data_IF_849093037554
#
_entry.id   IF_849093037554
#
_cell.length_a   1.000
_cell.length_b   1.000
_cell.length_c   1.000
_cell.angle_alpha   90.00
_cell.angle_beta   90.00
_cell.angle_gamma   90.00
#
_symmetry.space_group_name_H-M   'P 1'
#
loop_
_entity.id
_entity.type
_entity.pdbx_description
1 polymer ?
#
# COMPACT_ATOMS: atom_id res chain seq x y z
N UNK A 1 -14.12 -25.34 -5.87
CA UNK A 1 -14.52 -26.50 -6.30
C UNK A 1 -15.70 -26.72 -7.01
N UNK A 2 -15.15 -27.58 -8.16
CA UNK A 2 -15.74 -27.71 -9.71
C UNK A 2 -16.40 -29.16 -8.91
N UNK A 3 -17.85 -28.86 -9.10
CA UNK A 3 -18.82 -30.19 -8.65
C UNK A 3 -19.12 -30.46 -10.21
N UNK A 4 -18.69 -31.69 -10.50
CA UNK A 4 -19.22 -31.93 -11.93
C UNK A 4 -20.25 -33.12 -11.60
N UNK A 5 -21.27 -32.91 -12.42
CA UNK A 5 -22.68 -34.18 -12.62
C UNK A 5 -23.11 -34.69 -14.18
N UNK A 6 -22.62 -35.58 -13.69
CA UNK A 6 -23.05 -36.57 -15.28
C UNK A 6 -24.54 -36.64 -15.29
N UNK A 7 -24.62 -36.65 -16.22
CA UNK A 7 -26.33 -36.97 -16.33
C UNK A 7 -26.29 -38.20 -18.04
N UNK A 8 -26.43 -39.59 -17.84
CA UNK A 8 -26.65 -40.44 -18.91
C UNK A 8 -27.84 -40.43 -19.26
N UNK A 9 -28.25 -40.30 -20.82
CA UNK A 9 -29.44 -40.57 -21.73
C UNK A 9 -29.07 -41.37 -22.85
N UNK A 10 -29.52 -42.57 -22.64
CA UNK A 10 -29.48 -44.18 -23.45
C UNK A 10 -29.55 -44.12 -24.61
N UNK A 11 -30.11 -43.05 -25.28
CA UNK A 11 -29.89 -43.24 -26.83
C UNK A 11 -29.75 -42.30 -28.04
N UNK A 12 -28.26 -41.90 -27.51
CA UNK A 12 -27.56 -41.25 -28.40
C UNK A 12 -26.05 -41.09 -28.02
N UNK A 13 -25.27 -41.57 -28.88
CA UNK A 13 -23.42 -41.40 -28.77
C UNK A 13 -23.28 -39.58 -28.01
N UNK A 14 -23.76 -39.19 -27.07
CA UNK A 14 -23.53 -37.77 -26.82
C UNK A 14 -23.78 -37.60 -25.41
N UNK A 15 -22.54 -37.09 -24.70
CA UNK A 15 -22.30 -37.44 -23.37
C UNK A 15 -22.29 -35.30 -23.24
N UNK A 16 -23.43 -34.93 -22.37
CA UNK A 16 -23.76 -33.58 -21.88
C UNK A 16 -23.32 -32.94 -20.85
N UNK A 17 -22.76 -32.13 -20.65
CA UNK A 17 -21.87 -31.72 -19.19
C UNK A 17 -22.31 -29.83 -19.22
N UNK A 18 -22.82 -29.88 -17.89
CA UNK A 18 -23.19 -28.80 -17.26
C UNK A 18 -22.20 -28.46 -16.06
N UNK A 19 -21.41 -27.14 -16.31
CA UNK A 19 -20.61 -26.17 -15.49
C UNK A 19 -21.12 -25.20 -14.98
N UNK A 20 -21.17 -25.00 -14.07
CA UNK A 20 -21.71 -23.54 -13.34
C UNK A 20 -20.57 -23.22 -12.99
N UNK A 21 -20.30 -21.58 -13.30
CA UNK A 21 -19.42 -20.81 -12.50
C UNK A 21 -20.00 -19.24 -12.22
N UNK A 22 -20.42 -18.66 -11.12
CA UNK A 22 -20.51 -17.40 -10.96
C UNK A 22 -21.75 -17.11 -11.56
N UNK A 23 -23.21 -17.98 -11.14
CA UNK A 23 -24.52 -18.14 -11.91
C UNK A 23 -24.70 -17.45 -13.27
N UNK A 24 -24.14 -17.99 -14.25
CA UNK A 24 -23.85 -18.21 -16.47
C UNK A 24 -23.87 -19.16 -16.32
N UNK A 25 -24.46 -19.72 -16.89
CA UNK A 25 -24.92 -20.75 -17.37
C UNK A 25 -24.30 -20.81 -18.86
N UNK A 26 -22.78 -21.83 -19.33
CA UNK A 26 -22.83 -21.95 -20.35
C UNK A 26 -22.63 -23.81 -20.78
N UNK A 27 -23.46 -23.97 -22.01
CA UNK A 27 -23.84 -25.17 -21.73
C UNK A 27 -22.56 -25.62 -23.47
N UNK A 28 -22.12 -26.96 -22.75
CA UNK A 28 -20.67 -27.26 -23.55
C UNK A 28 -21.56 -28.56 -24.13
N UNK A 29 -21.58 -28.95 -25.61
CA UNK A 29 -21.69 -30.21 -26.15
C UNK A 29 -20.21 -30.99 -26.50
N UNK A 30 -19.57 -31.98 -26.59
CA UNK A 30 -18.73 -32.94 -26.50
C UNK A 30 -18.85 -33.78 -27.36
N UNK A 31 -18.46 -34.26 -28.76
CA UNK A 31 -18.12 -35.23 -29.43
C UNK A 31 -17.09 -35.25 -30.60
N UNK A 32 -16.25 -36.47 -29.74
CA UNK A 32 -14.87 -36.98 -30.59
C UNK A 32 -14.09 -35.90 -29.85
N UNK A 33 -13.95 -35.16 -29.12
CA UNK A 33 -12.79 -33.93 -28.30
C UNK A 33 -12.62 -33.15 -29.60
N UNK A 34 -13.73 -32.05 -29.71
CA UNK A 34 -13.74 -31.20 -30.39
C UNK A 34 -14.54 -30.41 -29.90
N UNK A 35 -14.59 -29.09 -29.34
CA UNK A 35 -15.67 -28.45 -28.85
C UNK A 35 -16.19 -27.25 -30.20
N UNK A 36 -17.55 -27.80 -30.45
CA UNK A 36 -17.99 -26.89 -31.10
C UNK A 36 -18.70 -25.48 -31.06
N UNK A 37 -18.44 -24.58 -31.17
CA UNK A 37 -19.11 -23.21 -31.21
C UNK A 37 -20.10 -23.55 -32.56
N UNK A 38 -21.38 -23.63 -32.59
CA UNK A 38 -22.26 -22.87 -33.56
C UNK A 38 -21.82 -21.53 -33.91
N UNK A 39 -21.09 -20.79 -34.94
CA UNK A 39 -20.64 -19.94 -35.58
C UNK A 39 -21.41 -19.32 -36.74
N UNK A 40 -22.30 -18.45 -36.19
CA UNK A 40 -22.55 -17.51 -38.06
C UNK A 40 -21.93 -17.40 -39.02
N UNK A 41 -22.15 -17.26 -40.28
CA UNK A 41 -21.21 -17.62 -41.66
C UNK A 41 -20.89 -16.11 -41.99
N UNK A 42 -19.60 -15.40 -41.77
CA UNK A 42 -18.99 -14.44 -42.35
C UNK A 42 -17.59 -14.03 -42.07
N UNK A 43 -16.74 -14.47 -42.90
CA UNK A 43 -15.65 -13.80 -43.26
C UNK A 43 -14.15 -14.11 -42.18
N UNK A 44 -12.59 -14.33 -42.68
CA UNK A 44 -11.29 -14.90 -42.25
C UNK A 44 -11.05 -13.94 -41.68
N UNK A 45 -10.58 -13.30 -40.31
CA UNK A 45 -9.21 -12.92 -39.84
C UNK A 45 -8.51 -14.33 -38.99
N UNK A 46 -6.88 -14.71 -39.07
CA UNK A 46 -6.19 -15.02 -38.52
C UNK A 46 -6.20 -16.02 -37.70
N UNK A 47 -5.75 -17.64 -37.72
CA UNK A 47 -6.02 -18.55 -36.56
C UNK A 47 -4.67 -18.18 -35.75
N UNK A 48 -5.02 -17.49 -34.86
CA UNK A 48 -4.19 -17.72 -33.68
C UNK A 48 -5.05 -18.95 -32.69
N UNK A 49 -4.09 -19.87 -32.48
CA UNK A 49 -4.12 -20.96 -31.68
C UNK A 49 -4.76 -20.97 -30.67
N UNK A 50 -5.91 -22.01 -30.74
CA UNK A 50 -6.68 -22.08 -28.87
C UNK A 50 -5.27 -22.05 -27.53
N UNK A 51 -4.05 -22.39 -28.29
CA UNK A 51 -2.92 -22.16 -26.87
C UNK A 51 -2.10 -20.67 -26.88
N UNK A 52 -2.63 -19.90 -28.07
CA UNK A 52 -2.76 -18.55 -27.52
C UNK A 52 -3.03 -18.13 -26.86
N UNK A 53 -4.46 -18.14 -27.34
CA UNK A 53 -6.03 -17.15 -26.83
C UNK A 53 -6.24 -17.75 -25.09
N UNK A 54 -5.64 -18.60 -24.57
CA UNK A 54 -5.47 -19.28 -23.61
C UNK A 54 -4.62 -18.65 -22.77
N UNK A 55 -3.34 -18.44 -23.40
CA UNK A 55 -2.27 -17.98 -23.18
C UNK A 55 -1.97 -16.56 -23.14
N UNK A 56 -3.44 -15.62 -23.79
CA UNK A 56 -3.17 -13.93 -23.77
C UNK A 56 -4.29 -13.81 -22.61
N UNK A 57 -5.56 -14.93 -22.44
CA UNK A 57 -6.34 -14.66 -21.43
C UNK A 57 -5.58 -14.72 -19.87
N UNK A 58 -4.92 -16.30 -19.74
CA UNK A 58 -3.89 -15.80 -18.48
C UNK A 58 -3.20 -14.89 -18.47
N UNK A 59 -2.77 -13.97 -18.82
CA UNK A 59 -1.49 -12.98 -19.29
C UNK A 59 -2.57 -11.78 -18.77
N UNK A 60 -3.57 -11.68 -19.49
CA UNK A 60 -4.68 -10.46 -19.02
C UNK A 60 -5.36 -10.53 -17.36
N UNK A 61 -5.62 -11.47 -16.97
CA UNK A 61 -6.06 -11.83 -15.43
C UNK A 61 -4.64 -11.63 -14.74
N UNK A 62 -3.53 -12.23 -15.26
CA UNK A 62 -2.85 -12.10 -13.99
C UNK A 62 -2.05 -10.87 -14.28
N UNK A 63 -2.43 -10.20 -15.25
CA UNK A 63 -2.08 -8.48 -15.31
C UNK A 63 -3.63 -7.87 -14.45
N UNK A 64 -4.82 -8.12 -14.80
CA UNK A 64 -5.50 -7.58 -13.97
C UNK A 64 -5.21 -8.12 -12.52
N UNK A 65 -4.87 -8.98 -12.17
CA UNK A 65 -4.67 -9.25 -10.69
C UNK A 65 -3.87 -8.23 -9.80
N UNK A 66 -2.85 -8.12 -10.94
CA UNK A 66 -1.70 -7.41 -10.08
C UNK A 66 -1.83 -5.79 -10.09
N UNK A 67 -3.10 -5.23 -11.39
CA UNK A 67 -3.29 -4.11 -11.16
C UNK A 67 -4.49 -3.76 -10.24
N UNK A 68 -5.20 -4.93 -9.66
CA UNK A 68 -5.90 -4.76 -8.74
C UNK A 68 -5.28 -4.85 -7.28
N UNK A 69 -4.50 -5.51 -6.82
CA UNK A 69 -3.07 -5.51 -6.11
C UNK A 69 -2.10 -4.24 -5.98
N UNK A 70 -2.17 -3.12 -6.45
CA UNK A 70 -1.46 -2.19 -6.35
C UNK A 70 -2.11 -0.81 -5.89
N UNK A 71 -2.58 -1.17 -4.75
CA UNK A 71 -2.97 -0.01 -3.94
C UNK A 71 -1.14 0.83 -3.25
N UNK A 72 -0.69 1.02 -4.08
CA UNK A 72 0.12 2.07 -3.15
C UNK A 72 -0.14 3.11 -2.59
N UNK A 73 0.48 2.35 -1.11
CA UNK A 73 -0.03 3.58 -0.18
C UNK A 73 0.60 4.79 -0.32
N UNK A 74 0.02 6.41 -0.37
CA UNK A 74 0.84 7.75 -0.11
C UNK A 74 0.36 8.42 0.87
N UNK A 75 1.75 9.43 1.09
CA UNK A 75 1.46 10.44 2.33
C UNK A 75 1.89 11.67 1.66
N UNK A 76 1.44 12.61 2.09
CA UNK A 76 1.37 14.05 1.43
C UNK A 76 1.13 14.91 2.40
N UNK A 77 1.53 16.29 1.61
CA UNK A 77 1.75 17.38 2.59
C UNK A 77 1.27 18.89 1.62
N UNK A 78 -0.13 19.43 2.03
CA UNK A 78 -0.44 20.57 1.29
C UNK A 78 0.41 22.18 2.01
N UNK A 79 1.85 21.93 2.68
CA UNK A 79 2.68 22.64 3.23
C UNK A 79 3.63 22.55 2.31
N UNK A 80 4.23 21.55 1.56
CA UNK A 80 5.36 21.39 0.72
C UNK A 80 4.94 20.24 -0.44
N UNK A 81 5.46 19.95 -1.16
CA UNK A 81 5.24 18.97 -2.05
C UNK A 81 6.47 18.09 -1.56
N UNK A 82 7.10 16.90 -2.83
CA UNK A 82 7.48 16.19 -2.19
C UNK A 82 9.08 16.27 -2.67
N UNK A 83 10.64 16.68 -2.22
CA UNK A 83 11.59 17.29 -2.01
C UNK A 83 11.93 18.40 -1.97
N UNK A 84 10.39 18.96 -1.78
CA UNK A 84 10.57 20.47 -1.97
C UNK A 84 10.85 21.24 0.00
N UNK A 85 11.31 22.30 -0.05
CA UNK A 85 11.46 23.07 1.28
C UNK A 85 10.10 23.08 2.34
N UNK A 86 10.64 22.86 2.95
CA UNK A 86 9.47 22.72 4.18
C UNK A 86 9.64 24.42 5.01
N UNK A 87 8.55 24.77 4.89
CA UNK A 87 8.07 26.01 5.51
C UNK A 87 8.37 26.35 7.03
N UNK A 88 9.03 27.47 7.12
CA UNK A 88 9.58 28.19 8.46
C UNK A 88 9.22 27.60 10.01
N UNK A 89 7.60 27.90 9.53
CA UNK A 89 6.30 27.52 10.42
C UNK A 89 6.85 26.21 11.13
N UNK A 90 7.30 25.05 10.47
CA UNK A 90 7.45 23.60 11.11
C UNK A 90 9.00 23.49 11.13
N UNK A 91 9.64 24.07 11.70
CA UNK A 91 10.78 24.29 11.98
C UNK A 91 11.69 25.00 13.29
N UNK A 92 12.75 24.82 13.53
CA UNK A 92 13.46 25.35 14.70
C UNK A 92 13.26 26.89 15.01
N UNK A 93 13.25 27.71 13.53
CA UNK A 93 13.63 28.89 12.94
C UNK A 93 12.10 29.49 13.07
N UNK A 94 10.85 28.88 13.59
CA UNK A 94 9.32 29.08 13.80
C UNK A 94 8.58 28.69 14.50
N UNK A 95 7.48 28.25 14.53
CA UNK A 95 6.30 27.66 15.47
C UNK A 95 6.58 25.76 16.19
N UNK A 96 7.39 25.26 15.56
CA UNK A 96 7.97 24.45 15.56
C UNK A 96 6.99 23.09 16.26
N UNK A 97 6.20 23.31 15.27
CA UNK A 97 4.79 22.57 14.70
C UNK A 97 4.52 21.53 14.03
N UNK A 98 4.58 19.74 14.11
CA UNK A 98 3.93 19.32 12.69
C UNK A 98 3.37 19.74 11.72
N UNK A 99 3.79 19.72 10.47
CA UNK A 99 3.06 20.18 8.88
C UNK A 99 2.11 19.08 9.03
N UNK A 100 1.16 19.60 8.18
CA UNK A 100 -0.33 18.59 8.03
C UNK A 100 0.13 17.41 6.90
N UNK A 101 -0.28 16.98 7.32
CA UNK A 101 -0.15 15.13 6.60
C UNK A 101 -1.36 14.37 6.08
N UNK A 102 -1.08 14.03 4.87
CA UNK A 102 -2.46 13.20 4.25
C UNK A 102 -2.18 11.72 3.58
N UNK A 103 -3.29 10.79 4.28
CA UNK A 103 -2.74 9.46 3.61
C UNK A 103 -3.98 8.73 2.82
N UNK A 104 -3.40 8.22 1.96
CA UNK A 104 -3.98 7.57 0.87
C UNK A 104 -3.75 6.28 0.36
N UNK A 105 -5.20 5.84 -0.22
CA UNK A 105 -4.66 4.06 -0.20
C UNK A 105 -4.19 3.51 0.89
N UNK A 106 -4.32 3.68 2.03
CA UNK A 106 -3.77 2.81 2.97
C UNK A 106 -4.36 1.18 2.59
N UNK A 107 -4.14 0.14 3.09
CA UNK A 107 -4.16 -1.06 2.55
C UNK A 107 -5.35 -1.44 3.62
N UNK A 108 -6.22 -2.31 3.19
CA UNK A 108 -7.42 -2.32 4.04
C UNK A 108 -7.02 -3.61 4.65
N UNK A 109 -6.21 -4.24 5.06
CA UNK A 109 -5.00 -5.11 5.77
C UNK A 109 -4.82 -4.69 7.10
N UNK A 110 -4.28 -3.45 6.81
CA UNK A 110 -3.57 -2.68 8.19
C UNK A 110 -4.63 -2.65 9.48
N UNK A 111 -4.10 -2.63 10.62
CA UNK A 111 -4.40 -2.68 11.88
C UNK A 111 -4.05 -1.66 12.58
N UNK A 112 -2.61 -0.81 12.11
CA UNK A 112 -2.38 0.41 12.62
C UNK A 112 -0.99 0.88 11.65
N UNK A 113 -1.05 2.37 11.83
CA UNK A 113 -0.06 2.96 10.93
C UNK A 113 1.34 3.28 11.79
N UNK A 114 2.15 3.42 11.97
CA UNK A 114 3.48 4.67 11.74
C UNK A 114 4.18 5.13 11.45
N UNK A 115 4.21 6.55 11.79
CA UNK A 115 5.39 7.54 11.07
C UNK A 115 6.48 7.72 11.87
N UNK A 116 6.98 7.83 11.33
CA UNK A 116 8.70 8.42 11.09
C UNK A 116 9.21 9.29 10.66
N UNK A 117 9.80 10.54 11.40
CA UNK A 117 10.39 11.67 10.55
C UNK A 117 11.72 11.16 11.31
N UNK A 118 12.51 11.37 10.06
CA UNK A 118 13.97 10.77 10.17
C UNK A 118 15.01 11.93 9.09
N UNK A 119 15.88 12.60 9.91
CA UNK A 119 17.09 12.98 9.04
C UNK A 119 18.22 12.46 9.25
N UNK A 120 18.53 11.72 7.87
CA UNK A 120 19.59 11.10 7.28
C UNK A 120 21.10 11.51 7.42
N UNK A 121 20.52 13.05 7.10
CA UNK A 121 22.10 13.70 6.91
C UNK A 121 22.83 14.27 8.29
N UNK A 122 21.88 14.49 9.35
CA UNK A 122 22.41 14.65 10.67
C UNK A 122 23.50 13.92 11.22
N UNK A 123 24.37 14.70 11.57
CA UNK A 123 26.20 14.42 11.96
C UNK A 123 25.75 13.44 12.95
N UNK A 124 25.13 12.60 12.97
CA UNK A 124 25.08 11.10 14.10
C UNK A 124 25.29 10.29 13.22
N UNK A 125 25.85 9.24 13.55
CA UNK A 125 25.69 7.72 12.91
C UNK A 125 24.55 7.55 13.19
N UNK A 126 23.57 6.57 12.12
CA UNK A 126 22.16 6.43 11.61
C UNK A 126 21.10 7.66 11.72
N UNK A 127 21.73 8.90 11.77
CA UNK A 127 20.46 9.77 11.26
C UNK A 127 20.27 10.28 12.73
N UNK A 128 19.15 11.63 12.31
CA UNK A 128 18.34 11.96 13.76
C UNK A 128 17.07 11.86 14.06
N UNK A 129 16.31 11.27 14.83
CA UNK A 129 15.15 10.52 14.82
C UNK A 129 14.23 12.09 15.11
N UNK A 130 13.63 12.85 14.52
CA UNK A 130 12.39 14.60 14.76
C UNK A 130 10.81 13.86 15.36
N UNK A 131 11.07 12.85 14.84
CA UNK A 131 9.51 12.34 15.40
C UNK A 131 9.22 10.85 15.01
N UNK A 132 8.06 10.29 16.03
CA UNK A 132 7.90 8.94 16.23
C UNK A 132 6.10 9.04 16.79
N UNK A 133 5.49 8.41 15.84
CA UNK A 133 3.74 7.99 16.01
C UNK A 133 3.46 6.65 15.66
N UNK A 134 3.41 6.08 16.93
CA UNK A 134 2.78 4.56 16.35
C UNK A 134 0.90 4.36 16.55
N UNK A 135 0.36 3.16 16.52
CA UNK A 135 -0.79 3.01 16.71
C UNK A 135 -2.16 4.57 16.14
N UNK A 136 -1.43 4.64 15.27
CA UNK A 136 -2.75 5.85 14.52
C UNK A 136 -3.46 4.45 13.61
N UNK A 137 -4.84 5.02 13.67
CA UNK A 137 -6.11 4.19 12.71
C UNK A 137 -5.96 4.07 11.85
N UNK A 138 -5.46 3.24 10.81
CA UNK A 138 -5.59 2.88 9.69
C UNK A 138 -6.62 3.99 8.86
N UNK A 139 -8.14 3.79 9.27
CA UNK A 139 -9.03 4.57 9.12
C UNK A 139 -8.94 6.37 8.61
N UNK A 140 -7.66 7.03 9.62
CA UNK A 140 -7.32 8.21 9.06
C UNK A 140 -6.99 8.50 7.99
N UNK A 141 -7.34 9.79 7.36
CA UNK A 141 -6.43 10.03 6.13
C UNK A 141 -5.53 10.78 6.25
N UNK A 142 -5.39 11.75 7.43
CA UNK A 142 -4.91 12.86 8.00
C UNK A 142 -4.46 12.91 9.32
N UNK A 143 -3.27 13.89 9.34
CA UNK A 143 -2.84 14.26 10.72
C UNK A 143 -2.81 15.99 10.12
N UNK A 144 -4.03 16.67 11.26
CA UNK A 144 -3.61 17.96 11.01
C UNK A 144 -2.42 18.86 11.66
N UNK A 145 -2.01 20.20 10.96
CA UNK A 145 -0.81 20.37 11.74
C UNK A 145 -1.31 20.89 13.13
N UNK A 146 -0.10 21.10 13.99
CA UNK A 146 0.13 21.10 15.41
C UNK A 146 -0.63 20.49 15.81
N UNK A 147 -0.88 18.83 15.73
CA UNK A 147 -1.95 18.02 16.30
C UNK A 147 -1.48 16.53 16.21
N UNK A 148 -1.90 16.03 17.18
CA UNK A 148 -1.79 14.56 17.39
C UNK A 148 -3.43 13.50 17.10
N UNK A 149 -3.50 12.59 16.41
CA UNK A 149 -4.88 11.37 16.48
C UNK A 149 -4.35 10.54 17.97
N UNK A 150 -5.96 10.92 18.51
CA UNK A 150 -6.15 10.32 19.66
C UNK A 150 -6.35 8.61 20.16
N UNK A 151 -5.92 8.08 19.04
CA UNK A 151 -5.54 6.84 18.80
C UNK A 151 -3.96 6.47 19.12
N UNK A 152 -3.57 7.21 18.88
CA UNK A 152 -1.77 7.55 18.81
C UNK A 152 -1.20 7.68 20.20
N UNK A 153 0.14 7.00 19.99
CA UNK A 153 1.13 7.10 20.38
C UNK A 153 2.48 7.63 20.07
N UNK A 154 2.94 8.95 20.29
CA UNK A 154 3.94 9.20 20.75
C UNK A 154 5.60 8.77 21.70
N UNK A 155 5.94 8.04 20.08
CA UNK A 155 7.38 7.68 21.09
C UNK A 155 8.93 8.73 21.43
N UNK A 156 9.70 8.35 22.04
CA UNK A 156 10.56 8.69 22.28
C UNK A 156 12.06 9.05 21.02
N UNK A 157 12.49 10.47 20.90
CA UNK A 157 13.23 10.75 20.33
C UNK A 157 14.77 11.26 20.33
N UNK A 158 15.25 11.43 19.48
CA UNK A 158 16.87 12.62 19.17
C UNK A 158 17.00 13.67 20.57
N UNK A 159 15.89 14.07 20.35
CA UNK A 159 15.38 15.23 21.81
C UNK A 159 15.32 14.73 22.89
N UNK A 160 15.67 13.71 23.13
CA UNK A 160 15.21 12.42 24.79
C UNK A 160 13.73 13.12 25.56
N UNK A 161 13.17 13.35 24.16
CA UNK A 161 11.82 13.35 25.14
C UNK A 161 10.30 12.99 23.90
N UNK A 162 9.51 12.32 24.02
CA UNK A 162 7.96 12.24 22.72
C UNK A 162 7.33 13.47 22.42
N UNK A 163 7.11 13.04 20.78
CA UNK A 163 6.52 14.58 20.35
C UNK A 163 7.51 15.06 19.27
N UNK A 164 6.72 15.90 18.02
CA UNK A 164 7.51 16.23 17.14
C UNK A 164 8.31 17.17 17.53
N UNK A 165 9.95 17.35 17.07
CA UNK A 165 11.18 18.17 16.88
C UNK A 165 10.83 18.71 15.46
N UNK A 166 10.95 19.94 15.12
CA UNK A 166 10.97 20.70 13.59
C UNK A 166 12.84 20.42 13.09
N UNK A 167 13.05 20.54 11.79
CA UNK A 167 14.01 20.82 11.18
C UNK A 167 14.86 22.08 11.78
N UNK A 168 16.05 21.68 11.92
CA UNK A 168 17.08 22.46 12.65
C UNK A 168 18.74 22.28 12.28
N UNK A 169 18.34 22.15 10.77
CA UNK A 169 20.07 21.70 10.03
C UNK A 169 21.16 23.02 10.99
N UNK A 170 22.23 22.74 10.74
CA UNK A 170 23.39 23.82 10.98
C UNK A 170 23.63 24.30 10.19
N UNK A 171 23.84 24.39 9.01
CA UNK A 171 24.55 24.48 7.90
C UNK A 171 24.32 24.37 6.15
N UNK A 172 24.34 23.07 6.10
CA UNK A 172 23.57 22.65 4.89
C UNK A 172 22.30 22.53 4.57
N UNK A 173 21.89 21.95 3.54
CA UNK A 173 20.84 21.66 3.60
C UNK A 173 20.34 19.80 3.77
N UNK A 174 19.61 19.82 4.40
CA UNK A 174 18.64 18.69 5.15
C UNK A 174 17.47 17.87 4.46
N UNK A 175 17.79 16.42 4.15
CA UNK A 175 16.10 15.88 3.88
C UNK A 175 15.62 15.20 5.40
N UNK A 176 14.24 15.77 5.17
CA UNK A 176 13.82 15.27 6.26
C UNK A 176 12.48 14.34 5.91
N UNK A 177 12.69 12.94 5.98
CA UNK A 177 11.90 11.73 5.71
C UNK A 177 10.65 11.51 6.30
N UNK A 178 9.75 11.86 5.99
CA UNK A 178 8.45 11.28 6.70
C UNK A 178 7.94 9.93 6.17
N UNK A 179 8.59 9.15 6.80
CA UNK A 179 7.82 7.62 6.53
C UNK A 179 6.42 6.84 7.21
N UNK A 180 5.71 6.61 6.66
CA UNK A 180 4.48 6.09 6.89
C UNK A 180 4.69 4.69 6.73
N UNK A 181 4.50 3.63 7.81
CA UNK A 181 4.09 2.10 7.40
C UNK A 181 2.58 1.77 7.93
N UNK A 182 2.08 0.96 7.00
CA UNK A 182 1.22 0.20 7.44
C UNK A 182 1.43 -1.30 7.98
N UNK A 183 0.88 -1.62 9.32
CA UNK A 183 1.19 -2.65 9.75
C UNK A 183 -0.18 -4.02 9.67
N UNK A 184 0.38 -4.53 10.12
CA UNK A 184 -0.87 -5.83 9.93
C UNK A 184 -0.96 -6.55 11.49
N UNK A 185 -0.30 -5.41 12.43
CA UNK A 185 -0.52 -5.78 13.48
C UNK A 185 -0.87 -3.74 14.23
N UNK A 186 -0.65 -4.28 15.60
CA UNK A 186 -0.57 -3.41 16.58
C UNK A 186 0.31 -3.54 17.80
N UNK A 187 1.38 -2.23 17.66
CA UNK A 187 2.81 -2.33 18.47
C UNK A 187 2.26 -2.29 19.96
N UNK A 188 2.83 -3.18 20.52
CA UNK A 188 2.34 -3.11 22.40
C UNK A 188 3.77 -2.45 22.86
N UNK A 189 4.03 -1.03 22.35
CA UNK A 189 5.10 0.12 22.98
C UNK A 189 4.44 0.69 23.52
N UNK A 190 4.87 1.31 24.46
CA UNK A 190 4.84 2.88 25.65
C UNK A 190 5.43 3.89 24.99
N UNK A 191 5.10 4.80 25.06
CA UNK A 191 5.72 6.11 25.05
C UNK A 191 6.80 6.20 25.30
N UNK A 192 8.15 5.43 26.14
CA UNK A 192 9.62 5.57 25.96
C UNK A 192 9.85 4.68 24.82
N UNK A 193 9.23 4.02 24.05
CA UNK A 193 9.62 3.16 22.72
C UNK A 193 11.05 4.14 21.88
N UNK A 194 11.94 3.73 21.50
CA UNK A 194 12.37 4.66 20.31
C UNK A 194 12.32 4.14 19.00
N UNK A 195 12.94 4.64 17.89
CA UNK A 195 12.82 4.53 16.64
C UNK A 195 13.09 2.88 16.55
N UNK A 196 14.23 2.93 17.06
CA UNK A 196 14.96 1.22 17.29
C UNK A 196 14.37 0.22 17.68
N UNK A 197 13.43 0.47 18.81
CA UNK A 197 12.48 -0.43 19.25
C UNK A 197 10.99 -0.28 18.58
N UNK A 198 10.76 0.57 18.00
CA UNK A 198 9.95 0.82 17.07
C UNK A 198 9.85 -0.34 15.40
N UNK A 199 11.21 0.32 14.99
CA UNK A 199 11.79 -0.72 14.15
C UNK A 199 12.32 -2.45 14.29
N UNK A 200 12.08 -2.73 15.26
CA UNK A 200 12.39 -3.99 15.87
C UNK A 200 10.88 -4.30 15.91
N UNK A 201 9.86 -3.96 16.78
CA UNK A 201 8.84 -4.08 16.84
C UNK A 201 7.50 -4.39 15.36
N UNK A 202 8.40 -3.47 13.91
CA UNK A 202 7.83 -3.21 12.90
C UNK A 202 8.20 -4.89 12.06
N UNK A 203 9.21 -5.19 12.28
CA UNK A 203 9.77 -6.29 11.58
C UNK A 203 8.96 -7.69 11.47
N UNK A 204 9.00 -7.59 10.08
CA UNK A 204 7.52 -8.76 9.59
C UNK A 204 6.14 -8.58 9.59
N UNK A 205 5.94 -7.06 10.14
CA UNK A 205 4.29 -6.75 10.27
C UNK A 205 4.30 -5.64 8.94
N UNK A 206 5.38 -5.38 8.34
CA UNK A 206 4.93 -4.25 7.19
C UNK A 206 4.36 -4.32 6.36
N UNK A 207 2.94 -4.30 6.04
CA UNK A 207 2.50 -4.51 4.73
C UNK A 207 2.42 -3.87 3.23
N UNK A 208 2.48 -2.13 3.70
CA UNK A 208 2.74 -1.18 3.07
C UNK A 208 3.92 -0.12 3.08
N UNK A 209 4.43 0.49 2.47
CA UNK A 209 5.18 1.88 2.79
C UNK A 209 5.22 2.77 2.01
N UNK A 210 5.07 3.97 2.59
CA UNK A 210 5.04 5.45 1.59
C UNK A 210 6.04 6.28 2.39
N UNK A 211 6.76 7.65 1.75
CA UNK A 211 8.20 8.45 2.17
C UNK A 211 7.32 9.57 1.42
N UNK A 212 7.36 10.59 1.98
CA UNK A 212 7.48 12.16 1.68
C UNK A 212 8.37 12.71 2.36
N UNK A 213 9.55 13.10 1.32
CA UNK A 213 10.85 14.00 1.74
C UNK A 213 10.57 15.26 1.95
N UNK A 214 10.72 16.01 2.56
CA UNK A 214 10.93 17.39 2.72
C UNK A 214 12.31 18.07 2.99
N UNK A 215 12.66 19.19 2.43
CA UNK A 215 14.21 19.48 2.46
C UNK A 215 14.30 21.05 3.59
N UNK A 216 15.08 20.77 4.36
CA UNK A 216 15.32 22.51 5.22
C UNK A 216 16.28 23.16 4.80
N UNK A 217 16.76 24.43 4.93
CA UNK A 217 18.38 24.79 4.84
C UNK A 217 17.77 26.19 5.74
N UNK A 218 18.88 26.73 6.42
CA UNK A 218 18.54 27.95 7.72
C UNK A 218 19.21 28.58 6.84
N UNK A 219 18.57 30.42 6.65
CA UNK A 219 18.55 31.26 5.73
C UNK A 219 19.86 31.54 6.38
#
# INVERSE_FOLDING_TARGET
MFVCRKSENTDSKQDMYHMRNKGKLKSVLLTHGKIIFKKDPFHFRSEISLKDAARQEMRQESKNNMDITKNDMDITSSAFENNALIPKKYTCDGENINPPLKFSHVSSVALSLVLIMHDPDAPKSGGWTHWTIFNIDPALTSIDENSIPTSAVQGMTDFGKPGYGGPCPPSVTHHYEFKLYALDDKLSLDRQATKEDLEAAMYGHIVEEAVLTGLYKRE
#
